data_IF_841731429954
#
_entry.id   IF_841731429954
#
_cell.length_a   1.000
_cell.length_b   1.000
_cell.length_c   1.000
_cell.angle_alpha   90.00
_cell.angle_beta   90.00
_cell.angle_gamma   90.00
#
_symmetry.space_group_name_H-M   'P 1'
#
loop_
_entity.id
_entity.type
_entity.pdbx_description
1 polymer ?
#
# COMPACT_ATOMS: atom_id res chain seq x y z
N UNK A 1 -9.51 -9.20 11.56
CA UNK A 1 -10.55 -8.55 10.64
C UNK A 1 -9.43 -7.13 10.42
N UNK A 2 -9.74 -6.61 9.22
CA UNK A 2 -8.94 -5.55 8.94
C UNK A 2 -10.32 -4.42 8.43
N UNK A 3 -9.78 -3.40 9.25
CA UNK A 3 -10.47 -2.11 8.12
C UNK A 3 -9.82 -1.26 7.01
N UNK A 4 -10.60 -1.43 5.62
CA UNK A 4 -9.68 -0.64 4.91
C UNK A 4 -10.99 0.16 4.47
N UNK A 5 -10.54 1.26 4.38
CA UNK A 5 -10.76 2.95 3.99
C UNK A 5 -10.12 3.65 3.14
N UNK A 6 -11.00 3.81 1.95
CA UNK A 6 -10.40 4.55 1.12
C UNK A 6 -11.06 6.20 1.17
N UNK A 7 -10.54 7.75 0.99
CA UNK A 7 -10.64 8.88 1.41
C UNK A 7 -10.52 9.71 -0.31
N UNK A 8 -11.97 10.21 -0.55
CA UNK A 8 -12.10 10.34 -1.73
C UNK A 8 -12.63 8.98 -3.08
N UNK A 9 -13.23 9.85 -3.96
CA UNK A 9 -13.80 8.50 -5.03
C UNK A 9 -12.63 7.47 -5.68
N UNK A 10 -11.29 7.76 -5.78
CA UNK A 10 -10.30 7.19 -6.76
C UNK A 10 -10.28 5.99 -5.19
N UNK A 11 -9.80 6.39 -4.36
CA UNK A 11 -9.47 5.60 -3.35
C UNK A 11 -10.49 4.74 -2.83
N UNK A 12 -11.69 5.20 -2.72
CA UNK A 12 -13.23 4.56 -2.38
C UNK A 12 -13.34 3.26 -3.67
N UNK A 13 -12.47 3.39 -4.68
CA UNK A 13 -12.87 2.75 -5.85
C UNK A 13 -11.62 1.55 -5.59
N UNK A 14 -10.49 1.79 -4.80
CA UNK A 14 -9.72 0.85 -4.62
C UNK A 14 -10.19 0.18 -3.36
N UNK A 15 -10.55 0.91 -2.74
CA UNK A 15 -10.99 0.32 -1.50
C UNK A 15 -12.23 -1.00 -1.76
N UNK A 16 -13.17 -0.82 -2.56
CA UNK A 16 -14.04 -1.40 -2.87
C UNK A 16 -13.48 -2.51 -3.22
N UNK A 17 -12.49 -2.80 -3.58
CA UNK A 17 -12.03 -4.52 -4.24
C UNK A 17 -12.17 -5.43 -3.22
N UNK A 18 -11.75 -4.97 -2.04
CA UNK A 18 -11.54 -5.54 -0.80
C UNK A 18 -12.67 -6.52 -0.34
N UNK A 19 -14.00 -6.10 -1.03
CA UNK A 19 -15.51 -6.31 -0.60
C UNK A 19 -15.55 -7.77 -1.05
N UNK A 20 -15.09 -8.30 -1.91
CA UNK A 20 -15.20 -9.72 -2.32
C UNK A 20 -14.25 -10.84 -0.99
N UNK A 21 -13.35 -10.26 -0.30
CA UNK A 21 -13.10 -10.84 0.88
C UNK A 21 -13.38 -10.92 2.24
N UNK A 22 -14.07 -11.76 2.63
CA UNK A 22 -14.44 -11.64 4.11
C UNK A 22 -13.92 -11.10 5.01
N UNK A 23 -12.36 -11.16 4.66
CA UNK A 23 -11.60 -10.60 6.35
C UNK A 23 -11.34 -8.95 6.44
N UNK A 24 -12.13 -8.20 5.53
CA UNK A 24 -12.51 -7.31 5.47
C UNK A 24 -13.49 -6.64 5.87
N UNK A 25 -13.42 -5.02 6.51
CA UNK A 25 -14.58 -4.42 6.89
C UNK A 25 -14.56 -2.94 5.68
N UNK A 26 -14.67 -2.86 4.43
CA UNK A 26 -14.75 -1.73 3.97
C UNK A 26 -15.22 -0.12 3.92
N UNK A 27 -15.00 0.92 3.81
CA UNK A 27 -15.45 2.15 4.56
C UNK A 27 -15.03 2.46 3.32
N UNK A 28 -15.83 3.69 2.73
CA UNK A 28 -15.78 4.41 1.74
C UNK A 28 -16.17 5.81 2.06
N UNK A 29 -15.43 6.75 1.52
CA UNK A 29 -15.96 8.14 2.12
C UNK A 29 -15.25 9.37 0.81
N UNK A 30 -16.41 9.04 0.20
CA UNK A 30 -16.13 10.08 -1.21
C UNK A 30 -17.62 10.81 -0.91
N UNK A 31 -17.65 11.59 -2.60
CA UNK A 31 -18.73 12.66 -2.95
C UNK A 31 -19.79 12.35 -3.75
N UNK A 32 -19.45 10.96 -3.88
CA UNK A 32 -19.94 10.45 -5.37
C UNK A 32 -20.95 9.15 -4.65
N UNK A 33 -21.35 9.18 -3.02
CA UNK A 33 -22.05 8.40 -2.29
C UNK A 33 -23.19 9.03 -2.64
N UNK A 34 -24.48 7.98 -3.07
CA UNK A 34 -25.71 8.61 -3.05
C UNK A 34 -26.09 9.06 -1.59
N UNK A 35 -26.27 7.88 -0.78
CA UNK A 35 -26.72 7.80 0.55
C UNK A 35 -26.04 7.34 1.36
N UNK A 36 -25.58 7.77 2.58
CA UNK A 36 -24.41 7.82 3.43
C UNK A 36 -25.38 6.48 4.42
N UNK A 37 -24.55 5.15 4.52
CA UNK A 37 -24.60 3.71 5.23
C UNK A 37 -23.83 3.54 6.22
N UNK A 38 -23.74 2.37 6.69
CA UNK A 38 -23.08 2.10 7.85
C UNK A 38 -21.29 2.20 7.48
N UNK A 39 -21.28 1.94 6.01
CA UNK A 39 -19.48 1.55 5.30
C UNK A 39 -19.58 2.77 4.04
N UNK A 40 -20.45 3.62 4.07
CA UNK A 40 -20.24 4.71 3.01
C UNK A 40 -20.49 5.76 3.30
N UNK A 41 -19.70 6.58 3.54
CA UNK A 41 -19.86 8.31 3.84
C UNK A 41 -19.91 9.38 3.18
N UNK A 42 -20.80 10.12 2.57
CA UNK A 42 -20.92 11.19 1.85
C UNK A 42 -19.99 12.39 2.54
N UNK A 43 -19.04 12.87 1.51
CA UNK A 43 -18.66 14.03 2.13
C UNK A 43 -18.54 15.01 1.15
N UNK A 44 -18.11 16.04 1.88
CA UNK A 44 -18.48 17.85 0.83
C UNK A 44 -17.41 17.40 -0.06
N UNK A 45 -17.56 18.35 -1.60
CA UNK A 45 -16.19 18.56 -2.33
C UNK A 45 -16.36 20.13 -2.43
N UNK A 46 -14.80 20.33 -2.53
CA UNK A 46 -14.78 21.93 -2.85
C UNK A 46 -13.18 21.83 -3.74
N UNK A 47 -13.06 23.13 -4.57
CA UNK A 47 -12.45 23.84 -5.44
C UNK A 47 -10.89 24.13 -4.68
N UNK A 48 -11.38 24.53 -3.47
CA UNK A 48 -10.03 24.89 -2.55
C UNK A 48 -9.42 24.10 -1.80
N UNK A 49 -8.06 23.74 -1.29
CA UNK A 49 -7.29 22.59 -0.59
C UNK A 49 -7.63 23.56 1.29
N UNK A 50 -8.07 24.38 0.99
CA UNK A 50 -8.35 24.96 2.73
C UNK A 50 -9.56 24.47 3.02
N UNK A 51 -10.97 24.62 2.31
CA UNK A 51 -12.28 24.32 2.54
C UNK A 51 -12.26 22.53 3.01
N UNK A 52 -11.56 22.27 2.68
CA UNK A 52 -11.42 20.35 3.17
C UNK A 52 -11.52 20.76 4.56
N UNK A 53 -9.70 20.78 4.79
CA UNK A 53 -9.40 21.41 6.37
C UNK A 53 -10.54 22.24 7.14
N UNK A 54 -11.34 23.26 6.60
CA UNK A 54 -12.07 24.21 7.42
C UNK A 54 -13.72 23.00 7.42
N UNK A 55 -14.05 21.94 6.66
CA UNK A 55 -15.15 21.10 6.36
C UNK A 55 -14.88 19.52 7.27
N UNK A 56 -14.05 19.12 8.09
CA UNK A 56 -13.46 17.81 8.28
C UNK A 56 -15.08 17.26 9.00
N UNK A 57 -15.60 16.32 8.37
CA UNK A 57 -16.97 15.50 8.85
C UNK A 57 -16.63 14.83 10.55
N UNK A 58 -17.42 14.85 11.05
CA UNK A 58 -17.27 14.39 12.24
C UNK A 58 -17.77 12.50 11.92
N UNK A 59 -17.04 11.96 12.21
CA UNK A 59 -16.65 10.51 11.74
C UNK A 59 -17.15 9.38 12.88
N UNK A 60 -17.15 10.03 14.16
CA UNK A 60 -17.24 9.16 15.79
C UNK A 60 -18.80 8.25 15.39
N UNK A 61 -19.57 8.57 14.43
CA UNK A 61 -20.89 7.86 14.47
C UNK A 61 -20.37 6.57 13.03
N UNK A 62 -19.73 6.69 12.17
CA UNK A 62 -19.46 6.22 11.22
C UNK A 62 -18.18 5.38 11.61
N UNK A 63 -17.05 5.56 12.41
CA UNK A 63 -16.15 4.44 13.26
C UNK A 63 -16.48 3.96 14.17
N UNK A 64 -17.88 3.98 14.68
CA UNK A 64 -18.39 2.59 15.61
C UNK A 64 -18.26 1.61 15.96
N UNK A 65 -17.88 0.72 14.37
CA UNK A 65 -17.61 -0.48 14.13
C UNK A 65 -16.41 -0.64 13.37
N UNK A 66 -15.42 0.70 13.46
CA UNK A 66 -14.25 0.63 13.16
C UNK A 66 -12.78 -0.79 13.65
N UNK A 67 -12.35 -1.25 13.46
CA UNK A 67 -11.54 -2.60 13.82
C UNK A 67 -10.18 -1.79 14.32
N UNK A 68 -9.62 -2.17 15.13
CA UNK A 68 -7.71 -1.72 15.70
C UNK A 68 -7.08 -1.32 14.35
N UNK A 69 -6.96 -2.39 13.83
CA UNK A 69 -6.21 -2.23 12.45
C UNK A 69 -7.05 -1.61 11.13
N UNK A 70 -6.56 -0.93 10.86
CA UNK A 70 -7.06 0.22 10.04
C UNK A 70 -6.16 0.43 8.71
N UNK A 71 -6.46 0.08 7.30
CA UNK A 71 -5.41 0.63 6.57
C UNK A 71 -6.28 1.43 5.32
N UNK A 72 -5.76 2.97 5.49
CA UNK A 72 -6.05 3.90 4.62
C UNK A 72 -5.77 4.43 3.26
N UNK A 73 -6.58 4.00 2.69
CA UNK A 73 -6.00 4.42 0.50
C UNK A 73 -6.14 5.86 0.95
N UNK A 74 -5.19 6.50 -0.27
CA UNK A 74 -4.89 7.78 -0.05
C UNK A 74 -4.29 8.37 -1.57
N UNK A 75 -5.06 8.77 -2.52
CA UNK A 75 -4.59 9.64 -3.84
C UNK A 75 -4.37 10.84 -4.05
N UNK A 76 -2.95 11.31 -3.96
CA UNK A 76 -2.65 12.35 -3.76
C UNK A 76 -2.96 13.65 -4.11
N UNK A 77 -2.98 13.35 -5.96
CA UNK A 77 -3.30 14.32 -6.61
C UNK A 77 -4.87 14.71 -6.46
N UNK A 78 -5.65 14.03 -5.54
CA UNK A 78 -7.50 14.11 -5.05
C UNK A 78 -7.49 15.41 -4.44
N UNK A 79 -8.26 15.97 -4.69
CA UNK A 79 -8.44 17.08 -3.72
C UNK A 79 -8.89 16.67 -2.75
N UNK A 80 -9.95 15.48 -2.35
CA UNK A 80 -10.29 14.87 -1.21
C UNK A 80 -8.98 14.70 -0.60
N UNK A 81 -7.56 14.11 -1.03
CA UNK A 81 -6.77 13.99 -0.05
C UNK A 81 -6.37 14.93 0.91
N UNK A 82 -6.80 16.22 1.33
CA UNK A 82 -7.10 17.43 2.19
C UNK A 82 -7.49 16.68 2.91
N UNK A 83 -9.01 15.76 2.86
CA UNK A 83 -9.52 15.06 4.45
C UNK A 83 -8.65 14.04 5.07
N UNK A 84 -7.53 13.64 4.36
CA UNK A 84 -6.45 12.53 5.44
C UNK A 84 -6.31 13.10 6.82
N UNK A 85 -5.90 14.03 7.06
CA UNK A 85 -5.62 14.36 8.61
C UNK A 85 -6.32 14.53 9.36
N UNK A 86 -7.53 14.79 8.73
CA UNK A 86 -8.56 15.40 9.96
C UNK A 86 -9.80 13.81 9.90
N UNK A 87 -9.23 13.34 9.03
CA UNK A 87 -9.51 11.82 9.18
C UNK A 87 -9.24 10.89 10.26
N UNK A 88 -7.19 11.32 10.00
CA UNK A 88 -6.33 10.42 10.99
C UNK A 88 -6.78 10.70 11.96
N UNK A 89 -6.51 11.72 12.64
CA UNK A 89 -6.99 12.05 13.87
C UNK A 89 -8.07 11.88 14.43
N UNK A 90 -9.50 11.26 13.96
CA UNK A 90 -10.19 10.56 14.02
C UNK A 90 -10.25 8.83 14.37
N UNK A 91 -9.04 8.70 14.18
CA UNK A 91 -8.38 7.79 14.05
C UNK A 91 -7.03 7.25 15.33
N UNK A 92 -6.62 8.05 15.77
CA UNK A 92 -5.57 8.61 16.46
C UNK A 92 -5.61 7.30 17.75
N UNK A 93 -6.60 6.51 18.19
CA UNK A 93 -6.52 5.49 19.05
C UNK A 93 -6.70 4.02 18.07
N UNK A 94 -5.81 4.09 17.18
CA UNK A 94 -6.22 2.74 16.14
C UNK A 94 -4.53 2.78 15.72
N UNK A 95 -4.50 1.28 14.77
CA UNK A 95 -3.24 0.94 14.78
C UNK A 95 -3.49 1.18 12.88
N UNK A 96 -2.94 2.66 12.63
CA UNK A 96 -3.02 2.96 10.90
C UNK A 96 -2.40 2.83 10.27
N UNK A 97 -2.50 2.42 8.83
CA UNK A 97 -1.24 2.24 8.26
C UNK A 97 -1.94 2.76 7.00
N UNK A 98 -0.95 3.89 6.29
CA UNK A 98 -1.40 4.68 5.28
C UNK A 98 -0.83 4.16 3.46
N UNK A 99 -1.88 3.74 2.37
CA UNK A 99 -1.29 3.29 1.54
C UNK A 99 -1.81 4.76 0.76
N UNK A 100 -0.20 5.35 0.25
CA UNK A 100 -0.44 6.70 -0.20
C UNK A 100 -0.10 5.92 -2.11
N UNK A 101 -1.17 6.16 -2.69
CA UNK A 101 -1.02 6.20 -4.31
C UNK A 101 -0.51 7.28 -5.30
N UNK A 102 0.57 7.49 -5.21
CA UNK A 102 1.52 8.57 -6.15
C UNK A 102 1.00 8.41 -7.58
N UNK A 103 0.38 9.53 -8.04
CA UNK A 103 -0.08 9.83 -9.33
C UNK A 103 0.77 9.77 -10.04
N UNK A 104 0.88 9.71 -11.39
CA UNK A 104 1.66 10.52 -12.61
C UNK A 104 2.10 11.93 -12.84
N UNK A 105 3.19 12.36 -11.55
CA UNK A 105 3.42 13.70 -11.47
C UNK A 105 3.81 14.39 -12.63
N UNK A 106 4.42 13.99 -13.60
CA UNK A 106 4.61 14.77 -14.84
C UNK A 106 3.34 15.32 -15.47
N UNK A 107 2.20 14.50 -15.40
CA UNK A 107 0.84 15.56 -15.84
C UNK A 107 0.23 15.54 -15.05
N UNK A 108 0.63 16.22 -13.99
CA UNK A 108 0.17 17.21 -13.31
C UNK A 108 0.73 18.48 -13.54
N UNK A 109 -0.42 19.53 -13.06
CA UNK A 109 0.17 20.89 -13.43
C UNK A 109 -1.21 21.44 -11.82
N UNK A 110 -0.67 22.99 -11.87
CA UNK A 110 -1.62 23.69 -10.75
C UNK A 110 -1.53 23.48 -9.38
N UNK A 111 -2.99 22.87 -8.91
CA UNK A 111 -3.44 22.61 -7.49
C UNK A 111 -3.15 20.88 -7.06
N UNK A 112 -3.96 20.29 -8.11
CA UNK A 112 -3.31 19.14 -7.95
C UNK A 112 -2.03 18.37 -7.66
N UNK A 113 -0.93 19.04 -8.46
CA UNK A 113 0.20 18.88 -7.79
C UNK A 113 0.71 19.49 -6.68
N UNK A 114 0.49 20.59 -6.30
CA UNK A 114 1.00 20.97 -5.23
C UNK A 114 0.11 20.26 -4.38
N UNK A 115 -1.00 19.47 -4.15
CA UNK A 115 -1.71 18.91 -3.24
C UNK A 115 -1.19 17.51 -2.87
N UNK A 116 -0.48 16.69 -3.63
CA UNK A 116 0.05 15.53 -4.14
C UNK A 116 1.32 15.91 -3.30
N UNK A 117 2.60 17.19 -3.53
CA UNK A 117 3.40 16.92 -2.84
C UNK A 117 3.33 17.87 -1.33
N UNK A 118 1.97 18.03 -0.92
CA UNK A 118 2.01 18.59 0.08
C UNK A 118 1.45 17.02 1.06
N UNK A 119 0.35 16.53 0.74
CA UNK A 119 0.30 15.64 1.42
C UNK A 119 1.02 14.10 1.16
N UNK A 120 1.94 14.07 0.05
CA UNK A 120 2.89 13.26 0.11
C UNK A 120 4.10 13.83 1.35
N UNK A 121 4.51 15.00 1.34
CA UNK A 121 5.19 15.67 2.47
C UNK A 121 4.93 14.98 3.92
N UNK A 122 3.95 15.47 4.31
CA UNK A 122 2.91 15.08 5.63
C UNK A 122 2.91 13.85 5.90
N UNK A 123 2.41 13.19 5.69
CA UNK A 123 2.28 11.83 5.60
C UNK A 123 3.73 11.34 6.17
N UNK A 124 4.61 11.56 5.36
CA UNK A 124 5.68 10.77 5.52
C UNK A 124 6.36 11.15 7.01
N UNK A 125 6.14 12.60 7.13
CA UNK A 125 6.37 13.08 8.62
C UNK A 125 5.81 12.36 10.28
N UNK A 126 4.47 12.13 9.37
CA UNK A 126 3.21 11.36 10.31
C UNK A 126 4.00 9.74 10.51
N UNK A 127 3.95 8.99 9.54
CA UNK A 127 5.22 7.83 9.64
C UNK A 127 5.90 8.13 10.46
N UNK A 128 7.10 9.07 9.98
CA UNK A 128 8.77 9.21 11.45
C UNK A 128 8.26 9.46 12.37
N UNK A 129 6.91 10.01 12.70
CA UNK A 129 6.77 10.80 14.35
C UNK A 129 6.07 9.51 15.02
N UNK A 130 6.09 8.42 14.10
CA UNK A 130 5.09 7.21 15.04
C UNK A 130 3.33 7.39 15.36
N UNK A 131 3.28 8.23 14.30
CA UNK A 131 1.32 8.82 14.70
C UNK A 131 0.79 7.66 13.30
N UNK A 132 1.59 6.93 12.77
CA UNK A 132 1.09 6.09 11.44
C UNK A 132 1.92 4.22 11.78
N UNK A 133 1.40 3.26 11.64
CA UNK A 133 2.39 2.29 11.63
C UNK A 133 3.30 2.38 10.52
N UNK A 134 2.44 2.60 9.39
CA UNK A 134 3.45 2.46 8.37
C UNK A 134 2.57 3.72 7.45
N UNK A 135 3.60 4.21 6.22
CA UNK A 135 3.35 4.29 5.09
C UNK A 135 4.00 4.02 4.20
N UNK A 136 2.86 3.28 3.03
CA UNK A 136 3.31 2.15 2.17
C UNK A 136 2.99 3.15 0.65
N UNK A 137 3.77 3.32 -0.16
CA UNK A 137 3.74 4.46 -1.25
C UNK A 137 4.00 3.75 -2.20
N UNK A 138 3.31 3.63 -3.01
CA UNK A 138 2.45 2.99 -4.35
C UNK A 138 2.52 3.70 -5.76
N UNK A 139 3.23 4.02 -6.71
CA UNK A 139 3.19 4.80 -7.87
C UNK A 139 2.65 4.41 -9.26
N UNK A 140 1.32 5.07 -9.68
CA UNK A 140 0.69 4.47 -10.31
C UNK A 140 1.43 4.30 -11.87
N UNK A 141 2.48 5.19 -12.18
CA UNK A 141 3.38 5.79 -13.30
C UNK A 141 3.83 4.06 -13.33
N UNK A 142 4.61 3.48 -12.35
CA UNK A 142 5.60 2.32 -12.39
C UNK A 142 4.96 1.13 -12.12
N UNK A 143 3.82 1.09 -12.28
CA UNK A 143 2.73 -0.12 -11.92
C UNK A 143 2.20 -0.25 -13.11
N UNK A 144 1.91 1.12 -13.84
CA UNK A 144 1.71 0.61 -15.65
C UNK A 144 2.23 0.01 -15.94
N UNK A 145 4.17 0.68 -15.72
CA UNK A 145 4.82 0.50 -16.66
C UNK A 145 5.95 -1.09 -16.47
N UNK A 146 4.99 -1.58 -15.31
CA UNK A 146 5.34 -3.08 -14.97
C UNK A 146 4.10 -4.12 -15.14
N UNK A 147 3.17 -3.41 -15.68
CA UNK A 147 1.54 -4.27 -15.71
C UNK A 147 1.95 -4.69 -17.53
N UNK A 148 2.45 -3.22 -18.23
CA UNK A 148 2.54 -3.29 -19.52
C UNK A 148 1.63 -2.54 -20.39
N UNK A 149 0.91 -2.97 -21.25
CA UNK A 149 -0.31 -2.37 -21.98
C UNK A 149 -1.45 -2.83 -21.21
N UNK A 150 -2.11 -1.60 -21.06
CA UNK A 150 -3.34 -1.65 -20.19
C UNK A 150 -4.33 -0.71 -20.75
N UNK A 151 -5.46 -1.38 -21.27
CA UNK A 151 -6.32 -0.42 -21.88
C UNK A 151 -7.20 0.39 -21.54
N UNK A 152 -7.21 1.84 -22.13
CA UNK A 152 -7.57 2.77 -21.71
C UNK A 152 -9.16 3.11 -20.51
N UNK A 153 -9.78 2.12 -20.99
CA UNK A 153 -11.11 2.10 -20.41
C UNK A 153 -11.17 1.11 -19.25
N UNK A 154 -9.97 0.03 -19.13
CA UNK A 154 -10.33 -0.13 -17.86
C UNK A 154 -8.98 0.16 -17.10
N UNK A 155 -8.55 1.18 -17.27
CA UNK A 155 -7.15 1.39 -17.02
C UNK A 155 -6.91 1.48 -15.46
N UNK A 156 -7.99 2.25 -14.46
CA UNK A 156 -7.84 2.22 -13.15
C UNK A 156 -8.35 1.12 -12.66
N UNK A 157 -9.38 0.05 -13.37
CA UNK A 157 -9.77 -1.08 -12.42
C UNK A 157 -8.68 -2.27 -12.97
N UNK A 158 -7.73 -2.05 -13.59
CA UNK A 158 -7.06 -3.18 -13.74
C UNK A 158 -5.59 -2.70 -12.73
N UNK A 159 -5.17 -1.01 -12.61
CA UNK A 159 -4.64 -0.92 -11.70
C UNK A 159 -4.90 -0.73 -10.43
N UNK A 160 -6.09 -1.15 -10.12
CA UNK A 160 -6.95 -0.85 -8.76
C UNK A 160 -6.96 -2.32 -8.25
N UNK A 161 -6.68 -3.34 -9.05
CA UNK A 161 -6.77 -4.95 -9.07
C UNK A 161 -5.73 -5.35 -8.91
N UNK A 162 -4.77 -4.81 -9.35
CA UNK A 162 -3.04 -4.69 -9.05
C UNK A 162 -2.73 -4.49 -7.70
N UNK A 163 -3.20 -3.21 -7.14
CA UNK A 163 -2.52 -3.00 -5.89
C UNK A 163 -3.82 -3.52 -5.10
N UNK A 164 -5.08 -4.00 -4.99
CA UNK A 164 -5.46 -4.64 -4.43
C UNK A 164 -4.98 -6.10 -4.03
N UNK A 165 -4.38 -6.97 -5.18
CA UNK A 165 -4.12 -8.33 -4.69
C UNK A 165 -2.56 -7.93 -3.87
N UNK A 166 -1.47 -6.85 -4.15
CA UNK A 166 -0.67 -6.71 -3.69
C UNK A 166 -0.97 -6.76 -1.64
N UNK A 167 -1.39 -5.75 -1.69
CA UNK A 167 -1.68 -5.26 -0.37
C UNK A 167 -2.54 -6.52 0.32
N UNK A 168 -3.71 -7.41 -0.43
CA UNK A 168 -4.60 -8.43 0.12
C UNK A 168 -3.38 -9.58 0.17
N UNK A 169 -2.36 -10.01 -0.24
CA UNK A 169 -1.01 -10.61 0.37
C UNK A 169 -0.34 -10.14 1.06
N UNK A 170 0.19 -9.12 1.20
CA UNK A 170 1.03 -8.63 2.42
C UNK A 170 0.18 -8.61 3.66
N UNK A 171 -1.12 -8.66 3.42
CA UNK A 171 -1.63 -9.21 4.99
C UNK A 171 -1.58 -10.48 5.14
N UNK A 172 -2.09 -11.27 4.12
CA UNK A 172 -1.68 -12.99 4.17
C UNK A 172 -0.63 -12.95 4.52
N UNK A 173 0.88 -12.17 4.70
CA UNK A 173 1.72 -12.92 4.95
C UNK A 173 2.04 -12.26 6.38
N UNK A 174 1.37 -11.16 6.93
CA UNK A 174 1.73 -10.83 8.16
C UNK A 174 0.93 -11.96 9.47
N UNK A 175 -0.09 -12.69 8.40
CA UNK A 175 -0.66 -13.62 9.40
C UNK A 175 -1.01 -14.89 9.36
N UNK A 176 0.11 -14.99 8.66
CA UNK A 176 0.20 -17.02 7.89
C UNK A 176 1.46 -17.32 8.35
N UNK A 177 2.05 -18.48 8.39
CA UNK A 177 3.55 -18.69 8.95
C UNK A 177 4.04 -18.99 7.70
N UNK A 178 4.88 -18.95 7.40
CA UNK A 178 5.73 -19.55 5.68
C UNK A 178 6.19 -21.02 5.98
N UNK A 179 6.62 -21.72 5.05
CA UNK A 179 7.09 -22.92 5.32
C UNK A 179 8.27 -22.66 5.07
N UNK A 180 9.11 -21.69 4.71
CA UNK A 180 10.86 -21.85 4.53
C UNK A 180 11.03 -20.24 4.92
N UNK A 181 11.65 -20.23 6.14
CA UNK A 181 12.38 -18.67 6.14
C UNK A 181 11.87 -17.84 7.18
N UNK A 182 12.12 -16.80 7.48
CA UNK A 182 11.63 -15.44 9.16
C UNK A 182 11.81 -14.15 8.19
N UNK A 183 10.55 -14.03 8.13
CA UNK A 183 10.46 -12.28 8.16
C UNK A 183 11.12 -11.85 8.89
N UNK A 184 12.14 -10.40 8.69
CA UNK A 184 12.92 -9.67 9.58
C UNK A 184 12.21 -8.88 10.57
N UNK A 185 11.80 -8.59 11.64
CA UNK A 185 10.88 -7.57 12.08
C UNK A 185 12.09 -6.30 11.98
N UNK A 186 11.21 -5.69 11.17
CA UNK A 186 11.97 -4.14 10.78
C UNK A 186 12.20 -3.59 11.81
N UNK A 187 13.04 -2.23 11.55
CA UNK A 187 13.18 -1.16 13.18
C UNK A 187 12.01 -0.36 13.26
N UNK A 188 11.20 -0.63 14.52
CA UNK A 188 10.04 -0.08 15.09
C UNK A 188 10.16 1.75 14.24
N UNK A 189 10.86 2.48 13.99
CA UNK A 189 11.78 3.94 13.03
C UNK A 189 11.40 3.54 11.44
N UNK A 190 11.57 2.62 11.21
CA UNK A 190 11.08 2.14 9.75
C UNK A 190 9.64 2.03 9.21
N UNK A 191 9.14 3.31 9.12
CA UNK A 191 7.43 3.67 8.66
C UNK A 191 7.21 3.59 7.66
N UNK A 192 8.41 3.93 6.53
CA UNK A 192 8.21 4.37 5.27
C UNK A 192 8.56 3.31 4.28
N UNK A 193 7.52 2.68 3.53
CA UNK A 193 7.77 1.62 3.03
C UNK A 193 7.62 1.84 1.32
N UNK A 194 7.50 0.60 0.66
CA UNK A 194 7.49 0.75 -0.92
C UNK A 194 7.64 -0.74 -0.89
N UNK A 195 6.65 -1.67 -1.92
CA UNK A 195 6.43 -2.36 -2.11
C UNK A 195 7.47 -2.93 -3.96
N UNK A 196 7.95 -4.04 -4.39
CA UNK A 196 8.22 -4.66 -5.70
C UNK A 196 8.24 -5.55 -5.49
N UNK A 197 7.02 -5.75 -7.04
CA UNK A 197 6.90 -7.45 -7.69
C UNK A 197 8.02 -8.47 -8.03
N UNK A 198 8.40 -9.51 -7.84
CA UNK A 198 9.17 -10.33 -7.80
C UNK A 198 9.01 -10.70 -9.39
N UNK A 199 10.38 -11.03 -10.22
CA UNK A 199 10.11 -12.08 -11.54
C UNK A 199 10.63 -13.42 -10.73
N UNK A 200 9.83 -14.50 -10.73
CA UNK A 200 10.10 -15.47 -10.15
C UNK A 200 10.74 -16.34 -10.80
N UNK A 201 11.44 -16.15 -11.99
CA UNK A 201 12.37 -16.86 -12.82
C UNK A 201 13.87 -16.45 -12.38
N UNK A 202 13.72 -14.77 -11.84
CA UNK A 202 15.61 -14.30 -12.18
C UNK A 202 15.45 -13.45 -10.40
N UNK A 203 14.07 -13.43 -10.00
CA UNK A 203 14.25 -12.67 -8.26
C UNK A 203 14.48 -10.99 -8.90
N UNK A 204 14.32 -10.30 -9.99
CA UNK A 204 14.67 -9.00 -10.28
C UNK A 204 13.14 -8.50 -9.93
N UNK A 205 13.36 -7.14 -9.47
CA UNK A 205 12.60 -6.38 -8.64
C UNK A 205 11.70 -5.25 -9.54
N UNK A 206 10.72 -5.32 -9.29
CA UNK A 206 9.91 -4.30 -10.05
C UNK A 206 9.47 -3.40 -8.86
N UNK A 207 9.95 -2.12 -8.68
CA UNK A 207 9.38 -1.67 -7.35
C UNK A 207 8.48 -0.92 -7.77
N UNK A 208 7.89 -0.71 -6.85
CA UNK A 208 6.25 0.08 -7.32
C UNK A 208 6.94 1.73 -6.89
N UNK A 209 7.61 1.85 -5.71
CA UNK A 209 8.38 3.34 -5.52
C UNK A 209 9.51 3.07 -5.20
N UNK A 210 10.67 3.91 -6.03
CA UNK A 210 11.95 3.78 -6.14
C UNK A 210 12.22 4.67 -4.41
N UNK A 211 12.52 3.98 -3.47
CA UNK A 211 13.00 5.10 -1.88
C UNK A 211 14.31 5.22 -2.47
N UNK A 212 14.71 6.42 -2.15
CA UNK A 212 16.19 7.33 -1.56
C UNK A 212 17.03 6.18 -1.16
N UNK A 213 16.86 5.49 -0.16
CA UNK A 213 17.47 5.07 0.71
C UNK A 213 16.94 3.90 1.22
N UNK A 214 17.10 2.11 1.01
CA UNK A 214 16.70 1.31 1.55
C UNK A 214 17.12 0.98 3.17
N UNK A 215 16.27 0.31 3.83
CA UNK A 215 17.08 -0.20 5.58
C UNK A 215 17.18 -1.67 5.48
N UNK A 216 15.66 -1.84 5.54
CA UNK A 216 15.62 -3.19 5.46
C UNK A 216 14.85 -3.90 3.96
N UNK A 217 14.96 -5.04 3.81
CA UNK A 217 14.26 -5.82 2.54
C UNK A 217 13.82 -7.07 3.04
N UNK A 218 12.54 -7.36 3.05
CA UNK A 218 11.93 -8.73 2.58
C UNK A 218 11.37 -9.04 1.64
N UNK A 219 12.00 -10.24 1.05
CA UNK A 219 11.01 -11.57 0.14
C UNK A 219 10.22 -12.15 0.15
N UNK A 220 9.23 -12.04 0.05
CA UNK A 220 8.19 -12.67 -0.01
C UNK A 220 7.80 -13.52 -1.56
N UNK A 221 7.94 -15.15 -1.28
CA UNK A 221 8.23 -16.03 -2.37
C UNK A 221 6.73 -16.68 -2.43
N UNK A 222 5.63 -16.90 -3.31
CA UNK A 222 4.44 -18.33 -3.20
C UNK A 222 5.21 -18.92 -4.29
N UNK A 223 5.14 -19.93 -3.86
CA UNK A 223 5.43 -21.03 -4.75
C UNK A 223 4.41 -22.18 -4.84
N UNK A 224 4.55 -22.57 -6.03
CA UNK A 224 2.65 -23.69 -6.67
C UNK A 224 3.20 -24.87 -5.69
N UNK A 225 2.44 -24.93 -5.34
CA UNK A 225 2.23 -26.46 -4.28
C UNK A 225 3.13 -27.54 -4.67
N UNK A 226 2.49 -28.34 -5.66
CA UNK A 226 3.55 -29.65 -6.51
C UNK A 226 4.80 -29.32 -6.80
N UNK A 227 5.08 -27.45 -7.32
CA UNK A 227 6.84 -27.24 -7.29
C UNK A 227 6.96 -27.46 -5.73
N UNK A 228 6.71 -26.96 -4.88
CA UNK A 228 7.18 -26.93 -3.33
C UNK A 228 7.25 -28.60 -3.16
N UNK A 229 6.72 -29.49 -3.50
CA UNK A 229 6.82 -30.87 -2.93
C UNK A 229 7.69 -31.57 -4.15
N UNK A 230 7.80 -31.52 -5.21
CA UNK A 230 8.48 -32.01 -6.37
C UNK A 230 9.95 -31.48 -6.64
N UNK A 231 10.17 -30.72 -6.26
CA UNK A 231 11.54 -29.81 -6.96
C UNK A 231 12.84 -29.83 -5.51
N UNK A 232 12.97 -30.45 -5.39
CA UNK A 232 14.32 -30.90 -3.93
C UNK A 232 15.49 -30.14 -4.39
N UNK A 233 15.72 -29.37 -5.58
CA UNK A 233 16.24 -28.20 -6.06
C UNK A 233 15.98 -26.94 -5.73
N UNK A 234 14.97 -26.74 -5.41
CA UNK A 234 14.06 -25.36 -5.42
C UNK A 234 14.75 -24.09 -4.63
N UNK A 235 15.05 -24.47 -3.10
CA UNK A 235 15.16 -24.09 -1.56
C UNK A 235 16.88 -23.57 -2.14
N UNK A 236 17.77 -24.59 -2.86
CA UNK A 236 19.05 -23.98 -3.35
C UNK A 236 19.02 -22.78 -4.16
N UNK A 237 18.69 -22.88 -5.01
CA UNK A 237 18.45 -21.98 -6.16
C UNK A 237 18.01 -20.43 -5.86
N UNK A 238 16.63 -20.77 -5.00
CA UNK A 238 16.64 -18.99 -4.91
C UNK A 238 17.05 -18.58 -3.83
N UNK A 239 17.33 -19.38 -2.74
CA UNK A 239 18.96 -19.01 -1.86
C UNK A 239 20.12 -18.54 -2.45
N UNK A 240 20.78 -18.67 -3.86
CA UNK A 240 21.67 -18.65 -4.00
C UNK A 240 21.52 -17.47 -4.94
N UNK A 241 20.22 -17.12 -5.59
CA UNK A 241 19.57 -15.89 -5.91
C UNK A 241 19.80 -14.89 -5.19
N UNK A 242 19.16 -14.86 -4.03
CA UNK A 242 18.91 -14.45 -2.75
C UNK A 242 20.87 -13.47 -1.97
N UNK A 243 21.68 -14.94 -2.41
CA UNK A 243 22.81 -14.45 -2.04
C UNK A 243 23.36 -13.25 -2.62
N UNK A 244 23.34 -13.02 -4.02
CA UNK A 244 24.06 -12.20 -5.18
C UNK A 244 23.20 -10.89 -4.96
N UNK A 245 22.46 -10.95 -4.11
CA UNK A 245 21.51 -9.40 -3.97
C UNK A 245 22.76 -8.27 -3.45
N UNK A 246 22.34 -7.30 -3.43
CA UNK A 246 23.57 -6.16 -2.88
C UNK A 246 22.61 -6.32 -1.29
N UNK A 247 24.56 -6.83 -0.67
CA UNK A 247 24.20 -6.34 1.13
C UNK A 247 25.29 -5.44 1.33
N UNK A 248 25.02 -4.35 2.36
CA UNK A 248 25.58 -3.69 3.12
C UNK A 248 25.62 -3.18 4.39
N UNK A 249 25.93 -2.99 5.19
CA UNK A 249 26.10 -2.80 6.80
C UNK A 249 24.51 -1.98 7.15
N UNK A 250 23.90 -1.56 6.65
CA UNK A 250 22.53 -0.60 6.38
C UNK A 250 21.28 -1.68 6.00
N UNK A 251 21.97 -2.70 4.80
CA UNK A 251 20.62 -3.03 4.34
C UNK A 251 20.06 -4.56 4.56
N UNK A 252 19.54 -5.13 5.74
CA UNK A 252 19.37 -6.29 6.23
C UNK A 252 18.47 -7.52 4.94
N UNK A 253 18.31 -8.55 4.33
CA UNK A 253 17.83 -9.43 3.79
C UNK A 253 17.51 -9.82 4.72
N UNK A 254 15.75 -10.38 4.31
CA UNK A 254 15.06 -11.77 5.00
C UNK A 254 14.61 -12.14 3.84
N UNK A 255 13.30 -13.16 3.79
CA UNK A 255 12.83 -13.94 3.49
C UNK A 255 12.28 -15.09 3.44
N UNK A 256 10.97 -14.85 2.99
CA UNK A 256 9.84 -15.94 3.38
C UNK A 256 9.39 -17.03 2.17
N UNK A 257 9.27 -18.08 2.11
CA UNK A 257 8.57 -18.82 1.12
C UNK A 257 7.10 -19.44 1.68
N UNK A 258 6.28 -18.90 0.86
CA UNK A 258 5.12 -19.80 1.01
C UNK A 258 4.00 -20.75 0.32
N UNK A 259 3.42 -21.43 0.19
CA UNK A 259 2.46 -22.40 -0.55
C UNK A 259 1.36 -21.82 -1.52
N UNK A 260 1.33 -21.71 -2.24
CA UNK A 260 -0.17 -21.43 -2.94
C UNK A 260 -0.73 -22.29 -4.20
N UNK A 261 -1.65 -21.94 -4.29
CA UNK A 261 -2.44 -22.76 -5.62
C UNK A 261 -2.51 -22.51 -6.84
N UNK A 262 -1.72 -21.13 -7.35
CA UNK A 262 -2.24 -20.64 -8.14
C UNK A 262 -0.19 -20.72 -9.33
N UNK A 263 -0.10 -20.18 -9.76
CA UNK A 263 1.47 -19.69 -10.59
C UNK A 263 2.56 -19.49 -9.84
N UNK A 264 3.64 -19.12 -9.18
CA UNK A 264 4.72 -18.96 -8.94
C UNK A 264 5.02 -17.50 -8.87
N UNK A 265 4.41 -16.34 -7.48
CA UNK A 265 4.38 -15.33 -7.69
C UNK A 265 5.40 -14.22 -6.26
N UNK A 266 5.89 -13.72 -6.42
CA UNK A 266 6.51 -12.98 -5.28
C UNK A 266 6.46 -11.31 -5.42
N UNK A 267 6.58 -11.42 -3.98
CA UNK A 267 6.60 -9.29 -3.64
C UNK A 267 7.70 -9.56 -2.66
N UNK A 268 8.52 -8.11 -3.02
CA UNK A 268 9.67 -7.77 -1.96
C UNK A 268 9.17 -6.57 -1.36
N UNK A 269 9.58 -6.30 0.02
CA UNK A 269 8.96 -5.12 0.53
C UNK A 269 10.18 -4.19 1.44
N UNK A 270 10.59 -3.36 0.92
CA UNK A 270 11.71 -2.34 1.37
C UNK A 270 10.95 -1.29 1.92
N UNK A 271 11.87 -1.33 3.32
CA UNK A 271 11.34 0.34 4.56
C UNK A 271 12.55 0.76 5.01
N UNK A 272 12.70 2.05 5.21
CA UNK A 272 13.33 3.26 5.92
C UNK A 272 12.46 4.37 6.83
N UNK A 273 14.02 4.81 7.73
CA UNK A 273 13.51 5.90 8.23
C UNK A 273 13.67 6.72 7.39
N UNK A 274 14.12 7.74 6.47
CA UNK A 274 14.09 8.35 5.68
C UNK A 274 13.18 9.23 4.91
N UNK A 275 12.66 10.05 5.22
CA UNK A 275 11.83 10.57 4.64
C UNK A 275 12.53 10.97 2.53
N UNK A 276 11.18 10.75 1.82
CA UNK A 276 11.88 10.58 0.29
C UNK A 276 11.14 12.00 -0.38
N UNK A 277 12.54 12.30 -1.34
CA UNK A 277 12.21 13.08 -2.01
C UNK A 277 10.37 13.44 -2.51
N UNK A 278 10.10 14.48 -3.29
CA UNK A 278 9.30 14.43 -3.52
C UNK A 278 9.33 14.93 -5.22
N UNK A 279 10.03 13.88 -6.37
CA UNK A 279 10.16 13.81 -7.59
C UNK A 279 8.87 14.16 -8.36
#
# INVERSE_FOLDING_TARGET
>A
MISIMGIGFAASRLAQKFVSVKNYKVYQLNDKVERSSKYKRKIKSFDRPEEYENNIPDLKKFFSEITDRVQVFVVGSSMSSNYSLGVLEQLKDKEVEVFYIKPDSDLLTGIPKLVDKVVFSVLQEYARSGLLKSLTVISNELLENHLGSVPIKKYYDTLNESIFQTVHYLNFFEHNEPEIGMVSKPLDICRIRTIGMLNMKNLEEKWLFPLDMDRDICYYMCINKEKLETDGGLHKRLVDLLKQKPRNAFRKISYAIYETEYEDFGFCVALTNVVQQYA
#
